data_IF_376870598302
#
_entry.id   IF_376870598302
#
_cell.length_a   1.000
_cell.length_b   1.000
_cell.length_c   1.000
_cell.angle_alpha   90.00
_cell.angle_beta   90.00
_cell.angle_gamma   90.00
#
_symmetry.space_group_name_H-M   'P 1'
#
loop_
_entity.id
_entity.type
_entity.pdbx_description
1 polymer ?
#
# COMPACT_ATOMS: atom_id res chain seq x y z
N UNK A 1 -25.13 19.44 9.84
CA UNK A 1 -25.27 18.00 9.81
C UNK A 1 -24.77 17.24 8.67
N UNK A 2 -25.43 18.12 7.09
CA UNK A 2 -24.38 17.53 6.19
C UNK A 2 -23.44 18.18 5.84
N UNK A 3 -22.93 18.93 6.14
CA UNK A 3 -21.40 19.94 5.92
C UNK A 3 -20.35 18.67 6.84
N UNK A 4 -20.87 18.36 7.99
CA UNK A 4 -20.51 17.87 8.74
C UNK A 4 -19.58 15.85 8.12
N UNK A 5 -21.20 15.47 7.29
CA UNK A 5 -20.93 14.14 6.61
C UNK A 5 -19.78 14.43 5.69
N UNK A 6 -20.44 15.58 4.36
CA UNK A 6 -19.33 15.87 3.57
C UNK A 6 -17.51 16.00 4.05
N UNK A 7 -17.20 16.30 4.92
CA UNK A 7 -15.94 16.37 5.63
C UNK A 7 -15.43 15.05 5.81
N UNK A 8 -16.10 14.07 6.10
CA UNK A 8 -15.78 12.62 6.76
C UNK A 8 -15.74 11.88 5.68
N UNK A 9 -16.53 11.95 4.60
CA UNK A 9 -16.40 11.29 3.39
C UNK A 9 -15.09 11.99 2.55
N UNK A 10 -15.40 13.47 2.40
CA UNK A 10 -13.66 13.68 1.77
C UNK A 10 -12.32 13.16 2.90
N UNK A 11 -12.54 13.18 3.71
CA UNK A 11 -11.53 12.69 5.00
C UNK A 11 -10.99 11.60 4.26
N UNK A 12 -12.11 10.52 4.42
CA UNK A 12 -12.10 8.87 4.27
C UNK A 12 -11.41 8.63 3.21
N UNK A 13 -11.78 9.41 1.34
CA UNK A 13 -11.43 9.22 0.52
C UNK A 13 -9.91 9.81 0.07
N UNK A 14 -9.81 10.70 0.80
CA UNK A 14 -8.40 10.74 0.69
C UNK A 14 -7.26 9.69 1.81
N UNK A 15 -7.58 9.44 2.29
CA UNK A 15 -6.96 8.37 3.72
C UNK A 15 -6.81 7.19 2.54
N UNK A 16 -7.96 6.47 1.79
CA UNK A 16 -7.71 5.99 1.06
C UNK A 16 -7.07 6.06 -0.34
N UNK A 17 -7.11 7.18 -1.17
CA UNK A 17 -6.27 7.76 -1.88
C UNK A 17 -4.95 7.25 -1.82
N UNK A 18 -4.40 7.88 -0.46
CA UNK A 18 -3.02 8.16 -0.24
C UNK A 18 -2.65 6.67 0.62
N UNK A 19 -2.91 6.23 0.84
CA UNK A 19 -2.86 4.66 1.22
C UNK A 19 -2.53 4.01 -0.19
N UNK A 20 -3.51 4.09 -1.19
CA UNK A 20 -3.30 3.49 -2.74
C UNK A 20 -2.40 3.78 -3.39
N UNK A 21 -1.45 5.27 -3.31
CA UNK A 21 -0.56 5.70 -3.91
C UNK A 21 0.77 5.33 -3.19
N UNK A 22 0.84 5.07 -1.52
CA UNK A 22 2.09 4.70 -0.75
C UNK A 22 2.34 3.16 -0.94
N UNK A 23 1.00 2.28 -1.71
CA UNK A 23 1.17 0.90 -2.02
C UNK A 23 1.61 0.80 -3.01
N UNK A 24 1.10 1.62 -4.24
CA UNK A 24 1.65 1.81 -5.96
C UNK A 24 3.35 2.16 -5.78
N UNK A 25 3.65 3.11 -5.15
CA UNK A 25 5.00 3.40 -4.96
C UNK A 25 6.10 2.09 -4.69
N UNK A 26 5.55 1.46 -3.31
CA UNK A 26 6.01 0.79 -2.72
C UNK A 26 6.48 -0.31 -3.34
N UNK A 27 4.95 -0.98 -3.99
CA UNK A 27 5.24 -2.35 -5.21
C UNK A 27 5.93 -1.92 -6.52
N UNK A 28 5.71 -0.63 -7.00
CA UNK A 28 6.23 -0.59 -8.24
C UNK A 28 8.47 -0.55 -7.78
N UNK A 29 8.50 0.39 -6.82
CA UNK A 29 10.02 0.22 -6.26
C UNK A 29 10.60 -0.95 -6.01
N UNK A 30 9.88 -1.45 -5.63
CA UNK A 30 10.43 -3.00 -5.01
C UNK A 30 10.96 -4.26 -5.84
N UNK A 31 9.54 -4.45 -7.06
CA UNK A 31 9.62 -4.84 -8.09
C UNK A 31 10.30 -4.62 -9.18
N UNK A 32 10.78 -3.14 -9.22
CA UNK A 32 12.06 -2.81 -10.29
C UNK A 32 13.04 -3.25 -10.23
N UNK A 33 12.86 -3.03 -8.30
CA UNK A 33 14.68 -3.70 -8.12
C UNK A 33 14.67 -5.07 -7.96
N UNK A 34 13.64 -6.08 -7.81
CA UNK A 34 13.58 -7.54 -7.59
C UNK A 34 14.38 -7.97 -9.23
N UNK A 35 13.26 -7.16 -10.53
CA UNK A 35 13.58 -7.57 -11.50
C UNK A 35 14.90 -7.28 -12.18
N UNK A 36 15.60 -5.93 -11.71
CA UNK A 36 17.35 -5.23 -11.84
C UNK A 36 18.10 -6.68 -11.10
N UNK A 37 17.89 -6.99 -10.11
CA UNK A 37 18.30 -8.03 -9.27
C UNK A 37 18.46 -9.26 -10.07
N UNK A 38 17.46 -9.61 -10.70
CA UNK A 38 16.82 -11.21 -11.37
C UNK A 38 17.31 -11.24 -12.83
N UNK A 39 17.91 -9.71 -13.10
CA UNK A 39 18.26 -9.38 -14.19
C UNK A 39 20.50 -9.40 -14.43
N UNK A 40 20.55 -8.75 -13.27
CA UNK A 40 21.98 -9.23 -13.24
C UNK A 40 22.69 -10.86 -12.49
N UNK A 41 22.27 -11.24 -11.96
CA UNK A 41 22.42 -12.67 -11.47
C UNK A 41 21.47 -13.57 -11.14
N UNK A 42 21.05 -14.14 -12.54
CA UNK A 42 19.99 -14.98 -12.22
C UNK A 42 19.76 -16.58 -11.57
N UNK A 43 20.58 -16.96 -10.64
CA UNK A 43 21.15 -17.55 -10.21
C UNK A 43 20.56 -17.29 -8.93
N UNK A 44 20.62 -15.77 -8.54
CA UNK A 44 19.76 -15.46 -6.54
C UNK A 44 18.18 -15.17 -7.00
N UNK A 45 17.77 -15.51 -8.18
CA UNK A 45 16.48 -15.23 -8.10
C UNK A 45 15.72 -16.18 -7.11
N UNK A 46 15.82 -17.66 -6.65
CA UNK A 46 15.46 -18.08 -5.35
C UNK A 46 15.56 -17.38 -4.40
N UNK A 47 16.41 -16.71 -3.98
CA UNK A 47 16.77 -16.24 -2.37
C UNK A 47 15.89 -14.62 -2.54
N UNK A 48 16.59 -13.92 -3.67
CA UNK A 48 15.40 -12.85 -4.18
C UNK A 48 14.28 -12.65 -3.72
N UNK A 49 13.96 -13.84 -4.54
CA UNK A 49 12.05 -14.46 -4.21
C UNK A 49 11.90 -14.14 -3.02
N UNK A 50 12.04 -14.58 -2.45
CA UNK A 50 12.17 -15.02 -0.71
C UNK A 50 12.09 -13.84 0.13
N UNK A 51 13.04 -13.46 -0.43
CA UNK A 51 12.99 -11.64 0.83
C UNK A 51 12.36 -10.69 0.05
N UNK A 52 11.83 -10.62 -1.39
CA UNK A 52 10.69 -9.99 -1.99
C UNK A 52 9.34 -10.16 -1.42
N UNK A 53 8.98 -11.45 -0.96
CA UNK A 53 7.85 -11.34 -0.65
C UNK A 53 7.51 -11.24 0.64
N UNK A 54 9.18 -11.13 1.94
CA UNK A 54 9.23 -10.64 3.05
C UNK A 54 8.56 -9.34 3.29
N UNK A 55 9.40 -8.40 2.58
CA UNK A 55 9.42 -7.06 2.46
C UNK A 55 8.41 -6.67 1.69
N UNK A 56 7.27 -7.17 0.53
CA UNK A 56 6.22 -6.88 -0.30
C UNK A 56 5.47 -6.57 0.99
N UNK A 57 4.88 -7.99 1.69
CA UNK A 57 4.26 -8.19 2.57
C UNK A 57 4.29 -6.99 3.92
N UNK A 58 5.61 -6.71 4.16
CA UNK A 58 5.92 -5.62 5.16
C UNK A 58 5.57 -4.19 4.40
N UNK A 59 5.99 -4.23 3.00
CA UNK A 59 5.00 -2.94 2.57
C UNK A 59 3.67 -2.36 2.17
N UNK A 60 3.01 -3.58 2.41
CA UNK A 60 1.56 -3.57 2.08
C UNK A 60 0.63 -3.59 3.88
N UNK A 61 1.49 -3.90 4.34
CA UNK A 61 1.05 -3.84 5.77
C UNK A 61 0.71 -2.39 6.10
N UNK A 62 1.46 -1.63 5.46
CA UNK A 62 0.95 0.31 6.25
C UNK A 62 -0.30 1.18 5.40
N UNK A 63 0.13 0.48 4.21
CA UNK A 63 -1.04 1.15 3.26
C UNK A 63 -3.05 0.36 3.87
N UNK A 64 -2.39 -1.27 4.08
CA UNK A 64 -3.57 -1.48 4.81
C UNK A 64 -4.23 -1.12 5.88
N UNK A 65 -3.54 -0.86 6.53
CA UNK A 65 -4.03 0.12 7.78
C UNK A 65 -4.60 1.39 7.49
N UNK A 66 -4.29 2.07 6.92
CA UNK A 66 -4.70 3.09 5.87
C UNK A 66 -5.95 2.99 5.96
N UNK A 67 -6.23 2.11 4.97
CA UNK A 67 -7.42 1.74 4.04
C UNK A 67 -8.43 1.12 5.12
N UNK A 68 -7.68 0.30 6.06
CA UNK A 68 -8.88 0.05 7.55
C UNK A 68 -9.17 0.97 7.80
N UNK A 69 -8.71 2.33 8.63
CA UNK A 69 -9.17 3.83 8.95
C UNK A 69 -9.60 4.47 7.86
N UNK A 70 -9.34 4.23 6.75
CA UNK A 70 -10.65 4.62 5.94
C UNK A 70 -11.63 4.21 5.62
N UNK A 71 -11.82 2.93 5.80
CA UNK A 71 -12.92 2.16 5.88
C UNK A 71 -14.06 2.68 7.48
N UNK A 72 -13.43 2.28 8.46
CA UNK A 72 -13.65 2.73 9.38
C UNK A 72 -14.52 4.42 9.59
N UNK A 73 -14.12 5.39 9.53
CA UNK A 73 -14.09 6.70 8.91
C UNK A 73 -15.57 6.38 8.16
N UNK A 74 -15.41 5.77 6.74
CA UNK A 74 -16.44 6.54 6.31
C UNK A 74 -17.91 5.56 6.55
N UNK A 75 -18.05 4.25 7.44
CA UNK A 75 -18.88 3.53 7.43
C UNK A 75 -19.15 3.66 9.15
N UNK A 76 -18.26 4.09 9.91
CA UNK A 76 -18.86 3.82 11.30
C UNK A 76 -18.71 5.67 12.16
N UNK A 77 -18.34 6.61 11.30
CA UNK A 77 -18.32 7.81 11.70
C UNK A 77 -19.59 8.47 10.66
N UNK A 78 -19.47 8.05 9.23
CA UNK A 78 -20.40 8.67 8.14
C UNK A 78 -21.55 8.82 8.36
#
# INVERSE_FOLDING_TARGET
>A
MEMANALIVLAGSLLLGLAAVGAAIGVGTLGGRFLEGAARQPELIPMLRTQFFIVMGLTDAVPMIGVGIGLYVLFALG
#
